data_IF_687989009788
#
_entry.id   IF_687989009788
#
_cell.length_a   1.000
_cell.length_b   1.000
_cell.length_c   1.000
_cell.angle_alpha   90.00
_cell.angle_beta   90.00
_cell.angle_gamma   90.00
#
_symmetry.space_group_name_H-M   'P 1'
#
loop_
_entity.id
_entity.type
_entity.pdbx_description
1 polymer ?
#
# COMPACT_ATOMS: atom_id res chain seq x y z
N UNK A 1 4.67 -23.93 3.13
CA UNK A 1 5.93 -24.12 2.14
C UNK A 1 7.28 -24.18 3.00
N UNK A 2 7.87 -25.39 2.87
CA UNK A 2 9.08 -25.78 3.73
C UNK A 2 9.97 -25.49 2.86
N UNK A 3 11.13 -24.93 2.60
CA UNK A 3 11.84 -24.92 2.10
C UNK A 3 13.21 -25.66 2.37
N UNK A 4 13.85 -26.37 1.05
CA UNK A 4 15.08 -27.43 1.71
C UNK A 4 16.17 -26.83 1.85
N UNK A 5 17.29 -27.41 2.61
CA UNK A 5 18.20 -26.81 2.57
C UNK A 5 19.09 -26.92 1.76
N UNK A 6 18.79 -27.79 0.63
CA UNK A 6 19.48 -27.55 -1.06
C UNK A 6 19.02 -26.52 -1.59
N UNK A 7 17.62 -26.14 -1.46
CA UNK A 7 16.97 -25.19 -2.10
C UNK A 7 17.76 -23.54 -1.78
N UNK A 8 17.81 -23.58 -0.25
CA UNK A 8 18.49 -22.72 0.25
C UNK A 8 20.08 -22.29 0.18
N UNK A 9 20.71 -23.14 -0.12
CA UNK A 9 21.86 -23.38 -0.15
C UNK A 9 22.38 -22.83 -2.23
N UNK A 10 21.74 -23.43 -3.13
CA UNK A 10 21.41 -23.09 -4.40
C UNK A 10 21.28 -21.58 -4.45
N UNK A 11 20.11 -20.72 -4.07
CA UNK A 11 19.80 -19.75 -4.26
C UNK A 11 21.20 -18.39 -3.39
N UNK A 12 21.71 -19.38 -2.24
CA UNK A 12 22.78 -17.95 -1.87
C UNK A 12 23.88 -18.11 -2.68
N UNK A 13 24.70 -19.28 -3.43
CA UNK A 13 25.22 -19.73 -4.56
C UNK A 13 24.82 -18.26 -5.54
N UNK A 14 23.56 -18.63 -6.17
CA UNK A 14 23.11 -17.67 -6.79
C UNK A 14 23.60 -16.44 -7.02
N UNK A 15 22.95 -15.69 -5.50
CA UNK A 15 22.87 -14.87 -4.94
C UNK A 15 24.63 -14.06 -4.80
N UNK A 16 25.52 -15.02 -4.29
CA UNK A 16 27.00 -14.64 -4.60
C UNK A 16 27.43 -14.44 -5.92
N UNK A 17 27.18 -15.58 -6.88
CA UNK A 17 27.80 -15.87 -8.47
C UNK A 17 27.35 -14.54 -9.18
N UNK A 18 26.10 -13.72 -9.15
CA UNK A 18 25.12 -13.08 -9.47
C UNK A 18 24.90 -11.51 -9.24
N UNK A 19 24.63 -10.50 -10.09
CA UNK A 19 24.77 -9.59 -9.79
C UNK A 19 23.24 -9.02 -9.56
N UNK A 20 22.57 -9.53 -8.29
CA UNK A 20 20.73 -9.40 -8.35
C UNK A 20 20.56 -8.43 -7.51
N UNK A 21 19.43 -7.57 -7.59
CA UNK A 21 18.98 -6.85 -6.74
C UNK A 21 17.47 -7.07 -6.71
N UNK A 22 16.84 -7.14 -5.44
CA UNK A 22 15.65 -6.87 -5.39
C UNK A 22 14.78 -5.01 -5.89
N UNK A 23 14.11 -5.51 -6.74
CA UNK A 23 13.29 -4.06 -7.03
C UNK A 23 12.71 -3.72 -6.07
N UNK A 24 11.65 -4.57 -5.15
CA UNK A 24 10.56 -4.00 -4.17
C UNK A 24 10.76 -4.69 -3.20
N UNK A 25 10.36 -4.64 -1.75
CA UNK A 25 9.47 -5.65 -0.87
C UNK A 25 8.29 -4.60 -0.45
N UNK A 26 7.22 -4.93 -0.39
CA UNK A 26 6.21 -4.58 0.09
C UNK A 26 5.26 -5.08 1.22
N UNK A 27 5.20 -4.62 1.77
CA UNK A 27 4.04 -5.12 3.70
C UNK A 27 2.48 -4.34 2.69
N UNK A 28 1.78 -5.54 3.08
CA UNK A 28 0.26 -5.55 3.06
C UNK A 28 -0.07 -5.14 4.39
N UNK A 29 -1.00 -3.95 4.63
CA UNK A 29 -1.42 -3.61 5.32
C UNK A 29 -3.29 -3.64 5.42
N UNK A 30 -3.73 -4.57 6.06
CA UNK A 30 -5.24 -4.51 6.50
C UNK A 30 -6.09 -3.40 7.32
N UNK A 31 -7.16 -2.71 6.42
CA UNK A 31 -7.50 -1.29 7.20
C UNK A 31 -8.78 -2.03 8.01
N UNK A 32 -9.59 -2.89 7.73
CA UNK A 32 -10.85 -3.26 7.73
C UNK A 32 -11.38 -2.65 9.16
N UNK A 33 -10.09 -3.21 10.49
CA UNK A 33 -10.68 -2.29 11.32
C UNK A 33 -10.57 -0.67 11.90
N UNK A 34 -10.40 -0.03 10.40
CA UNK A 34 -10.65 1.23 10.77
C UNK A 34 -11.30 1.79 11.06
N UNK A 35 -12.57 1.57 9.79
CA UNK A 35 -13.99 1.83 10.23
C UNK A 35 -14.81 2.31 11.65
N UNK A 36 -15.15 3.69 11.21
CA UNK A 36 -15.46 4.30 12.47
C UNK A 36 -16.40 5.35 12.52
N UNK A 37 -17.41 5.37 13.27
CA UNK A 37 -18.88 6.25 12.67
C UNK A 37 -18.40 7.80 12.77
N UNK A 38 -16.94 7.99 12.37
CA UNK A 38 -16.67 9.75 12.72
C UNK A 38 -15.27 9.44 12.00
N UNK A 39 -15.71 10.44 10.21
CA UNK A 39 -14.70 10.56 9.65
C UNK A 39 -13.24 10.89 9.53
N UNK A 40 -12.85 11.80 10.44
CA UNK A 40 -11.50 12.29 11.30
C UNK A 40 -11.22 11.08 11.80
N UNK A 41 -12.04 10.35 12.61
CA UNK A 41 -11.42 9.08 13.23
C UNK A 41 -10.83 7.99 12.42
N UNK A 42 -11.44 8.01 10.86
CA UNK A 42 -10.56 6.80 9.98
C UNK A 42 -9.52 7.11 9.70
N UNK A 43 -9.36 8.74 9.26
CA UNK A 43 -7.93 8.88 8.88
C UNK A 43 -6.38 8.72 9.70
N UNK A 44 -6.91 8.84 11.21
CA UNK A 44 -6.04 8.71 12.26
C UNK A 44 -6.04 7.41 12.38
N UNK A 45 -7.00 6.32 12.48
CA UNK A 45 -6.92 4.87 12.64
C UNK A 45 -6.12 4.28 11.39
N UNK A 46 -6.22 4.34 10.28
CA UNK A 46 -5.77 4.48 8.59
C UNK A 46 -3.94 4.33 9.21
N UNK A 47 -3.85 5.55 9.42
CA UNK A 47 -2.18 6.28 10.13
C UNK A 47 -1.69 5.61 10.97
N UNK A 48 -2.46 5.22 12.02
CA UNK A 48 -1.63 4.35 13.01
C UNK A 48 -1.49 2.74 12.58
N UNK A 49 -2.23 2.47 11.89
CA UNK A 49 -2.54 0.98 11.61
C UNK A 49 -1.02 0.92 11.17
N UNK A 50 -1.13 1.53 9.82
CA UNK A 50 0.17 1.85 9.01
C UNK A 50 1.33 1.94 9.97
N UNK A 51 1.38 2.84 10.78
CA UNK A 51 2.74 2.98 11.63
C UNK A 51 3.18 1.62 12.61
N UNK A 52 2.13 1.39 13.06
CA UNK A 52 2.30 0.31 13.64
C UNK A 52 2.77 -0.87 12.95
N UNK A 53 2.21 -1.16 11.88
CA UNK A 53 2.69 -2.34 10.70
C UNK A 53 3.96 -2.26 10.79
N UNK A 54 4.46 -0.94 10.22
CA UNK A 54 5.40 -0.87 9.22
C UNK A 54 6.96 0.06 10.11
N UNK A 55 6.30 0.17 11.14
CA UNK A 55 7.98 0.49 12.26
C UNK A 55 9.08 0.15 11.75
N UNK A 56 9.25 -1.21 11.70
CA UNK A 56 10.43 -1.84 11.42
C UNK A 56 10.79 -2.58 9.78
N UNK A 57 9.85 -2.30 9.07
CA UNK A 57 10.14 -2.73 7.56
C UNK A 57 11.66 -2.56 7.32
N UNK A 58 11.37 -0.84 7.36
CA UNK A 58 13.12 -0.11 6.55
C UNK A 58 14.16 -0.64 7.15
N UNK A 59 14.16 -0.77 8.68
CA UNK A 59 15.03 -1.10 9.55
C UNK A 59 15.40 -2.66 9.44
N UNK A 60 14.42 -3.51 8.83
CA UNK A 60 14.98 -5.01 8.42
C UNK A 60 15.23 -5.32 6.79
N UNK A 61 14.65 -4.24 5.99
CA UNK A 61 14.96 -4.64 5.10
C UNK A 61 16.37 -3.98 5.20
N UNK A 62 16.44 -3.25 5.48
CA UNK A 62 18.53 -2.86 5.36
C UNK A 62 19.64 -3.87 5.80
N UNK A 63 19.00 -3.91 6.75
CA UNK A 63 19.65 -5.20 7.60
C UNK A 63 20.15 -6.52 6.86
N UNK A 64 18.95 -7.10 6.15
CA UNK A 64 18.42 -7.75 5.51
C UNK A 64 19.39 -7.89 3.92
N UNK A 65 19.38 -6.42 3.52
CA UNK A 65 20.06 -6.02 2.59
C UNK A 65 21.77 -6.17 2.81
N UNK A 66 21.76 -5.76 3.79
CA UNK A 66 23.53 -5.94 4.24
C UNK A 66 24.17 -6.67 4.60
N UNK A 67 23.27 -8.23 5.16
CA UNK A 67 23.81 -9.10 5.37
C UNK A 67 24.05 -10.07 3.69
N UNK A 68 23.25 -10.05 3.16
CA UNK A 68 22.93 -10.95 1.76
C UNK A 68 23.98 -10.23 1.01
N UNK A 69 24.17 -8.90 1.04
CA UNK A 69 25.09 -7.93 -0.19
C UNK A 69 24.19 -7.66 -1.36
N UNK A 70 23.00 -7.65 -1.14
CA UNK A 70 21.81 -7.78 -2.38
C UNK A 70 20.73 -5.88 -2.01
N UNK A 71 20.99 -5.61 -2.86
CA UNK A 71 20.90 -4.14 -2.64
C UNK A 71 19.07 -4.27 -2.81
N UNK A 72 18.34 -3.81 -1.88
CA UNK A 72 16.71 -3.47 -1.62
C UNK A 72 16.14 -2.14 -1.94
N UNK A 73 15.78 -2.42 -3.65
CA UNK A 73 15.73 -0.60 -4.40
C UNK A 73 14.58 0.35 -3.69
N UNK A 74 13.56 -0.45 -3.58
CA UNK A 74 12.33 0.53 -3.05
C UNK A 74 11.31 -1.04 -2.07
N UNK A 75 11.36 0.14 -0.37
CA UNK A 75 10.45 -0.37 0.06
C UNK A 75 8.82 -0.08 0.24
N UNK A 76 7.77 -0.47 0.09
CA UNK A 76 6.39 -0.12 -0.04
C UNK A 76 5.56 -0.80 0.65
N UNK A 77 4.50 0.31 0.92
CA UNK A 77 3.57 -0.45 1.63
C UNK A 77 2.30 -0.26 0.46
N UNK A 78 1.04 -1.66 0.81
CA UNK A 78 -0.08 -1.91 0.34
C UNK A 78 -0.99 -1.74 0.91
N UNK A 79 -1.92 -1.28 1.11
CA UNK A 79 -3.29 -1.13 2.50
C UNK A 79 -4.51 -1.23 1.11
N UNK A 80 -5.82 -1.84 2.17
CA UNK A 80 -6.68 -2.60 1.88
C UNK A 80 -7.28 -1.21 0.55
N UNK A 81 -8.29 -1.30 -0.39
CA UNK A 81 -8.86 -0.38 -1.22
C UNK A 81 -9.40 1.15 -0.33
N UNK A 82 -9.17 2.02 -0.14
CA UNK A 82 -9.84 3.21 0.81
C UNK A 82 -11.41 3.09 0.26
N UNK A 83 -11.52 2.76 -1.23
CA UNK A 83 -13.24 2.69 -1.31
C UNK A 83 -13.77 1.92 -0.98
N UNK A 84 -13.48 1.00 -0.40
CA UNK A 84 -13.94 0.14 0.85
C UNK A 84 -14.27 0.60 2.31
N UNK A 85 -13.50 1.68 2.69
CA UNK A 85 -13.25 2.30 3.85
C UNK A 85 -14.08 3.95 3.43
N UNK A 86 -14.81 4.24 2.22
CA UNK A 86 -14.79 5.44 2.09
C UNK A 86 -16.85 5.41 1.85
N UNK A 87 -17.21 4.70 2.17
CA UNK A 87 -18.80 4.61 2.22
C UNK A 87 -19.25 5.74 3.54
N UNK A 88 -19.89 6.23 3.68
CA UNK A 88 -20.40 7.38 4.90
C UNK A 88 -19.11 8.31 4.47
N UNK A 89 -18.13 8.26 3.71
CA UNK A 89 -17.11 9.29 4.30
C UNK A 89 -17.21 10.55 3.04
N UNK A 90 -17.00 11.93 3.39
CA UNK A 90 -17.05 12.90 2.66
C UNK A 90 -15.74 13.32 1.94
N UNK A 91 -15.87 14.14 1.19
CA UNK A 91 -14.78 14.29 0.10
C UNK A 91 -13.65 15.02 0.84
N UNK A 92 -13.62 15.52 2.04
CA UNK A 92 -12.80 15.99 3.16
C UNK A 92 -11.99 14.87 3.54
N UNK A 93 -12.76 14.56 4.53
CA UNK A 93 -12.32 13.01 5.20
C UNK A 93 -11.54 12.02 4.16
N UNK A 94 -12.28 12.18 2.90
CA UNK A 94 -10.76 11.07 1.99
C UNK A 94 -9.75 11.58 1.53
N UNK A 95 -9.47 12.85 1.75
CA UNK A 95 -8.20 14.02 1.76
C UNK A 95 -7.38 13.83 2.81
N UNK A 96 -8.34 13.74 3.61
CA UNK A 96 -7.51 13.63 5.30
C UNK A 96 -7.01 12.07 5.18
N UNK A 97 -7.34 11.09 5.18
CA UNK A 97 -7.07 9.94 4.79
C UNK A 97 -5.75 9.91 3.97
N UNK A 98 -6.07 10.27 2.69
CA UNK A 98 -4.78 10.38 1.55
C UNK A 98 -3.68 11.36 2.54
N UNK A 99 -3.99 12.45 3.40
CA UNK A 99 -2.76 12.85 3.72
C UNK A 99 -1.87 12.40 5.05
N UNK A 100 -2.90 11.55 5.79
CA UNK A 100 -2.64 10.56 6.86
C UNK A 100 -1.82 9.54 6.23
N UNK A 101 -2.04 8.80 5.38
CA UNK A 101 -1.19 7.90 4.43
C UNK A 101 0.14 8.40 4.03
N UNK A 102 -0.05 9.73 3.46
CA UNK A 102 1.25 10.27 3.04
C UNK A 102 1.98 10.51 4.29
N UNK A 103 1.80 10.43 5.39
CA UNK A 103 2.35 10.95 6.67
C UNK A 103 2.91 9.65 7.20
N UNK A 104 2.25 8.91 7.33
CA UNK A 104 2.18 7.69 7.99
C UNK A 104 3.76 6.76 7.21
N UNK A 105 3.37 7.04 5.93
CA UNK A 105 4.41 6.52 4.71
C UNK A 105 5.68 7.13 4.89
N UNK A 106 5.85 8.56 5.14
CA UNK A 106 6.79 9.53 5.44
C UNK A 106 7.74 8.77 6.72
N UNK A 107 6.51 8.65 7.78
CA UNK A 107 7.24 8.62 9.12
C UNK A 107 8.17 7.28 9.51
N UNK A 108 7.37 6.19 8.37
CA UNK A 108 8.00 4.82 8.45
C UNK A 108 9.15 4.63 7.40
N UNK A 109 9.51 6.01 6.77
CA UNK A 109 10.36 5.84 6.03
C UNK A 109 9.99 4.84 4.41
N UNK A 110 8.93 4.88 4.05
CA UNK A 110 8.79 3.69 3.14
C UNK A 110 8.77 4.89 1.53
N UNK A 111 9.14 4.36 0.57
CA UNK A 111 9.33 4.74 -0.87
C UNK A 111 7.46 5.31 -1.10
N UNK A 112 6.83 5.05 -1.04
CA UNK A 112 5.24 5.00 -1.60
C UNK A 112 4.71 3.70 -0.79
N UNK A 113 3.44 4.24 -0.66
CA UNK A 113 1.97 4.12 -0.07
C UNK A 113 0.65 3.74 -0.93
N UNK A 114 0.32 2.38 -1.53
CA UNK A 114 -0.44 2.50 -2.47
C UNK A 114 -1.67 1.70 -1.82
N UNK A 115 -2.90 2.12 -2.45
CA UNK A 115 -4.29 1.39 -1.88
C UNK A 115 -5.02 2.54 -1.93
N UNK A 116 -5.29 4.08 -2.27
CA UNK A 116 -6.28 4.70 -2.58
C UNK A 116 -6.79 4.89 -3.92
N UNK A 117 -7.67 2.99 -3.72
CA UNK A 117 -7.84 2.56 -5.29
C UNK A 117 -9.39 2.26 -4.72
N UNK A 118 -10.44 1.72 -6.11
CA UNK A 118 -11.59 1.74 -6.19
C UNK A 118 -11.09 0.43 -7.08
N UNK A 119 -12.45 -0.41 -6.79
CA UNK A 119 -12.24 -1.62 -7.66
C UNK A 119 -14.30 -1.35 -8.03
N UNK A 120 -14.28 -1.05 -9.70
CA UNK A 120 -15.27 -0.76 -10.17
C UNK A 120 -15.80 -1.63 -11.45
N UNK A 121 -14.87 -2.52 -11.92
CA UNK A 121 -15.24 -3.55 -12.81
C UNK A 121 -16.76 -3.99 -12.69
N UNK A 122 -17.43 -4.16 -11.55
CA UNK A 122 -18.74 -4.94 -11.84
C UNK A 122 -19.83 -3.36 -11.46
N UNK A 123 -19.50 -2.40 -11.51
CA UNK A 123 -20.59 -1.26 -11.18
C UNK A 123 -19.72 -0.09 -10.56
N UNK A 124 -20.28 1.26 -10.31
CA UNK A 124 -19.76 1.84 -9.17
C UNK A 124 -20.16 1.86 -8.34
N UNK A 125 -20.16 2.13 -7.00
CA UNK A 125 -20.40 2.14 -5.89
C UNK A 125 -20.29 3.80 -4.98
N UNK A 126 -21.10 3.74 -4.58
CA UNK A 126 -21.12 5.34 -4.06
C UNK A 126 -19.46 5.44 -2.94
N UNK A 127 -19.00 4.47 -2.71
CA UNK A 127 -17.74 4.98 -1.98
C UNK A 127 -16.38 4.94 -2.62
N UNK A 128 -16.42 3.82 -4.28
CA UNK A 128 -15.90 4.10 -5.47
C UNK A 128 -15.97 5.93 -6.31
N UNK A 129 -17.22 6.20 -6.28
CA UNK A 129 -17.38 7.72 -6.91
C UNK A 129 -17.33 8.30 -6.10
N UNK A 130 -16.95 8.55 -5.20
CA UNK A 130 -16.24 9.71 -4.13
C UNK A 130 -15.22 9.39 -3.83
N UNK A 131 -14.51 7.84 -3.83
CA UNK A 131 -12.98 7.97 -3.95
C UNK A 131 -12.19 8.62 -5.15
N UNK A 132 -12.90 8.19 -6.74
CA UNK A 132 -12.26 8.44 -7.98
C UNK A 132 -12.01 10.19 -8.20
N UNK A 133 -13.68 10.78 -7.37
CA UNK A 133 -13.47 11.96 -7.66
C UNK A 133 -12.64 12.89 -7.06
N UNK A 134 -11.89 12.28 -5.27
CA UNK A 134 -11.14 12.74 -4.89
C UNK A 134 -8.97 12.40 -5.21
N UNK A 135 -9.19 11.26 -6.42
CA UNK A 135 -7.69 11.18 -6.76
C UNK A 135 -7.24 12.74 -7.26
N UNK A 136 -7.30 13.27 -7.80
CA UNK A 136 -7.09 14.51 -8.30
C UNK A 136 -6.64 15.53 -7.37
N UNK A 137 -7.20 15.53 -6.43
CA UNK A 137 -6.56 16.61 -5.13
C UNK A 137 -5.60 15.62 -4.04
N UNK A 138 -6.12 14.24 -3.93
CA UNK A 138 -5.49 13.55 -3.13
C UNK A 138 -3.92 13.69 -3.48
N UNK A 139 -3.67 13.52 -4.96
CA UNK A 139 -2.49 13.05 -5.55
C UNK A 139 -1.57 14.56 -6.03
N UNK A 140 -2.72 15.74 -5.71
CA UNK A 140 -1.64 17.10 -5.83
C UNK A 140 -1.33 17.29 -4.72
N UNK A 141 -2.05 17.05 -3.39
CA UNK A 141 -1.61 17.44 -2.30
C UNK A 141 -0.86 16.17 -1.12
N UNK A 142 -0.31 15.04 -2.25
CA UNK A 142 0.58 14.15 -1.36
C UNK A 142 2.16 13.66 -2.33
N UNK A 143 2.88 12.68 -1.15
CA UNK A 143 4.11 12.69 -2.21
C UNK A 143 4.47 11.39 -2.43
N UNK A 144 4.26 10.84 -1.67
CA UNK A 144 4.38 9.04 -1.37
C UNK A 144 2.78 8.10 -1.87
N UNK A 145 1.66 8.74 -1.82
CA UNK A 145 0.25 7.67 -2.25
C UNK A 145 0.49 8.13 -3.97
N UNK A 146 0.13 6.50 -3.84
CA UNK A 146 -0.46 5.98 -4.90
C UNK A 146 -2.00 5.61 -5.15
N UNK A 147 -2.35 6.16 -5.99
CA UNK A 147 -3.68 6.40 -6.43
C UNK A 147 -3.95 4.78 -7.53
N UNK A 148 -4.88 3.75 -7.73
CA UNK A 148 -5.61 2.74 -9.21
C UNK A 148 -6.98 2.77 -9.05
N UNK A 149 -7.56 2.56 -10.51
CA UNK A 149 -8.46 2.53 -10.28
C UNK A 149 -8.60 1.24 -11.10
N UNK A 150 -9.96 0.32 -10.86
CA UNK A 150 -9.58 -1.10 -11.28
C UNK A 150 -11.15 -1.22 -12.40
N UNK A 151 -11.41 -1.04 -13.38
CA UNK A 151 -11.91 -1.06 -14.84
C UNK A 151 -12.71 -2.03 -15.37
N UNK A 152 -12.30 -3.01 -15.02
CA UNK A 152 -12.10 -4.40 -16.00
C UNK A 152 -11.42 -5.80 -15.36
N UNK A 153 -12.22 -6.76 -15.99
CA UNK A 153 -11.73 -8.22 -15.32
C UNK A 153 -12.18 -9.09 -16.80
N UNK A 154 -11.63 -10.13 -16.98
CA UNK A 154 -11.90 -10.77 -17.79
C UNK A 154 -12.93 -11.47 -17.51
N UNK A 155 -13.16 -11.53 -16.34
CA UNK A 155 -14.45 -12.25 -15.88
C UNK A 155 -15.78 -11.10 -15.81
N UNK A 156 -16.15 -10.26 -15.80
CA UNK A 156 -16.45 -9.42 -15.54
C UNK A 156 -16.98 -8.11 -16.90
N UNK A 157 -15.84 -7.90 -17.72
CA UNK A 157 -15.79 -7.79 -18.72
C UNK A 157 -15.58 -5.85 -18.00
N UNK A 158 -15.31 -5.00 -19.06
CA UNK A 158 -15.26 -3.75 -18.83
C UNK A 158 -15.88 -2.60 -18.65
N UNK A 159 -16.09 -1.92 -17.47
CA UNK A 159 -17.36 -1.05 -17.00
C UNK A 159 -17.07 0.22 -17.32
N UNK A 160 -17.76 0.78 -18.79
CA UNK A 160 -18.12 1.37 -19.81
C UNK A 160 -18.94 2.71 -19.51
#
# INVERSE_FOLDING_TARGET
MQLSPEEIHETLLMVQQQHLDIRTVTLGVSLDGCAAGDPARVALRVGDTVRRAAERLVPVAEAVAREYGVPIVNKRIAVTPIAQLATGLDPDALLAVAAEMDRAAADVGVDFIGGFSALVHKGIGEGDRRLMDAIPDALASTLRVCASVNVASTRAGINV
#
